data_IF_876229058459
#
_entry.id   IF_876229058459
#
_cell.length_a   1.000
_cell.length_b   1.000
_cell.length_c   1.000
_cell.angle_alpha   90.00
_cell.angle_beta   90.00
_cell.angle_gamma   90.00
#
_symmetry.space_group_name_H-M   'P 1'
#
loop_
_entity.id
_entity.type
_entity.pdbx_description
1 polymer ?
#
# COMPACT_ATOMS: atom_id res chain seq x y z
N UNK A 1 -2.50 28.55 -24.08
CA UNK A 1 -3.41 27.29 -23.29
C UNK A 1 -2.97 27.09 -22.63
N UNK A 2 -4.04 26.81 -21.30
CA UNK A 2 -2.74 26.26 -20.03
C UNK A 2 -2.57 24.56 -20.18
N UNK A 3 -1.23 25.13 -19.65
CA UNK A 3 -0.59 23.88 -19.65
C UNK A 3 -1.17 22.71 -18.77
N UNK A 4 -1.36 21.80 -19.62
CA UNK A 4 -1.80 20.93 -18.34
C UNK A 4 -0.73 19.78 -18.56
N UNK A 5 0.31 20.72 -18.13
CA UNK A 5 1.49 19.83 -17.03
C UNK A 5 0.60 19.15 -15.56
N UNK A 6 -0.17 18.33 -16.06
CA UNK A 6 -0.76 17.87 -14.70
C UNK A 6 -0.01 16.88 -13.95
N UNK A 7 0.79 17.88 -13.09
CA UNK A 7 1.57 17.27 -11.63
C UNK A 7 0.29 16.73 -10.83
N UNK A 8 -0.10 15.46 -11.52
CA UNK A 8 -0.98 14.43 -10.48
C UNK A 8 -0.33 14.12 -9.23
N UNK A 9 -0.57 15.23 -8.97
CA UNK A 9 0.27 15.15 -6.85
C UNK A 9 -0.78 13.60 -6.55
N UNK A 10 0.03 12.75 -6.75
CA UNK A 10 0.04 11.53 -5.82
C UNK A 10 -0.28 11.06 -4.76
N UNK A 11 -1.53 10.66 -4.12
CA UNK A 11 -1.97 10.81 -3.02
C UNK A 11 -0.89 9.94 -2.33
N UNK A 12 -0.16 8.60 -2.71
CA UNK A 12 0.74 7.90 -1.55
C UNK A 12 1.72 8.79 -1.39
N UNK A 13 2.77 9.70 -2.01
CA UNK A 13 3.67 10.50 -2.16
C UNK A 13 3.41 11.81 -0.81
N UNK A 14 1.76 12.06 -0.62
CA UNK A 14 1.55 13.30 0.09
C UNK A 14 1.10 12.48 1.69
N UNK A 15 1.35 11.12 1.68
CA UNK A 15 0.81 10.05 3.06
C UNK A 15 0.02 10.26 3.56
N UNK A 16 -1.54 10.59 2.78
CA UNK A 16 -2.87 11.08 2.96
C UNK A 16 -3.64 9.86 3.96
N UNK A 17 -3.26 9.54 4.63
CA UNK A 17 -3.99 8.54 5.45
C UNK A 17 -5.88 8.60 5.59
N UNK A 18 -6.10 9.58 5.58
CA UNK A 18 -7.27 9.62 5.63
C UNK A 18 -8.13 9.48 4.22
N UNK A 19 -7.60 10.13 3.46
CA UNK A 19 -8.05 9.84 1.79
C UNK A 19 -7.86 8.69 1.47
N UNK A 20 -6.54 7.76 1.75
CA UNK A 20 -6.39 6.42 1.39
C UNK A 20 -7.48 5.44 2.04
N UNK A 21 -7.96 5.44 3.20
CA UNK A 21 -8.81 5.11 3.80
C UNK A 21 -10.11 5.66 3.22
N UNK A 22 -11.02 6.67 3.09
CA UNK A 22 -12.56 6.78 2.49
C UNK A 22 -12.07 6.15 0.73
N UNK A 23 -11.06 6.47 0.31
CA UNK A 23 -11.01 5.97 -1.27
C UNK A 23 -11.41 4.25 -0.41
N UNK A 24 -10.26 3.80 -0.21
CA UNK A 24 -10.58 2.16 -0.10
C UNK A 24 -11.76 1.65 0.23
N UNK A 25 -12.27 2.22 1.14
CA UNK A 25 -13.47 1.96 1.08
C UNK A 25 -14.54 2.04 0.23
N UNK A 26 -14.48 3.25 -1.18
CA UNK A 26 -15.44 3.53 -1.88
C UNK A 26 -15.44 2.60 -3.10
N UNK A 27 -13.91 2.42 -3.02
CA UNK A 27 -13.46 1.01 -3.97
C UNK A 27 -14.27 -0.26 -3.46
N UNK A 28 -13.64 -0.37 -2.10
CA UNK A 28 -14.38 -2.07 -1.60
C UNK A 28 -15.32 -1.57 -2.00
N UNK A 29 -16.90 -0.96 -1.87
CA UNK A 29 -18.48 -0.73 -1.60
C UNK A 29 -18.81 -1.17 -3.47
N UNK A 30 -17.75 -0.44 -4.12
CA UNK A 30 -17.52 -0.65 -5.55
C UNK A 30 -17.27 -2.08 -6.46
N UNK A 31 -17.31 -2.43 -5.67
CA UNK A 31 -16.68 -3.80 -6.00
C UNK A 31 -15.11 -3.69 -6.61
N UNK A 32 -14.57 -3.10 -6.43
CA UNK A 32 -12.77 -2.98 -7.04
C UNK A 32 -11.97 -3.63 -5.94
N UNK A 33 -12.09 -4.65 -5.67
CA UNK A 33 -10.62 -5.20 -4.52
C UNK A 33 -9.92 -4.66 -4.54
N UNK A 34 -9.03 -4.79 -5.61
CA UNK A 34 -7.77 -4.81 -5.99
C UNK A 34 -6.96 -3.06 -5.74
N UNK A 35 -8.40 -2.42 -6.34
CA UNK A 35 -7.59 -0.80 -6.03
C UNK A 35 -7.81 -0.30 -4.62
N UNK A 36 -8.96 -1.23 -3.98
CA UNK A 36 -8.83 -1.38 -2.56
C UNK A 36 -7.66 -1.77 -1.56
N UNK A 37 -7.88 -2.72 -1.71
CA UNK A 37 -6.46 -3.42 -1.10
C UNK A 37 -4.87 -2.37 -1.30
N UNK A 38 -4.61 -1.91 -2.39
CA UNK A 38 -3.63 -0.75 -2.62
C UNK A 38 -3.62 0.20 -1.74
N UNK A 39 -4.84 0.74 -2.00
CA UNK A 39 -5.08 1.91 -1.15
C UNK A 39 -4.96 1.70 0.19
N UNK A 40 -5.41 0.24 0.91
CA UNK A 40 -5.21 0.77 2.53
C UNK A 40 -3.31 -0.30 2.39
N UNK A 41 -2.77 -0.75 1.57
CA UNK A 41 -1.26 -1.20 1.34
C UNK A 41 -0.71 -0.20 1.79
N UNK A 42 -0.95 0.91 0.77
CA UNK A 42 -0.06 1.97 1.32
C UNK A 42 -0.10 2.80 2.58
N UNK A 43 -1.14 2.49 3.48
CA UNK A 43 -1.08 3.28 4.50
C UNK A 43 0.23 2.22 5.36
N UNK A 44 -0.08 1.11 5.08
CA UNK A 44 1.33 0.23 5.86
C UNK A 44 2.87 0.57 5.25
N UNK A 45 2.74 0.63 4.21
CA UNK A 45 4.02 1.51 3.45
C UNK A 45 4.45 2.81 4.23
N UNK A 46 3.01 3.55 4.73
CA UNK A 46 3.53 4.88 5.32
C UNK A 46 4.47 4.85 6.74
N UNK A 47 3.54 3.89 7.49
CA UNK A 47 4.33 3.44 8.64
C UNK A 47 5.56 2.94 8.84
N UNK A 48 5.62 2.04 7.64
CA UNK A 48 7.45 1.21 7.43
C UNK A 48 8.20 2.80 7.73
N UNK A 49 7.79 3.97 6.46
CA UNK A 49 8.29 4.59 6.37
C UNK A 49 9.01 6.00 7.18
N UNK A 50 7.89 6.16 7.93
CA UNK A 50 7.88 6.74 9.27
C UNK A 50 8.82 6.07 10.31
N UNK A 51 8.69 5.17 10.51
CA UNK A 51 9.71 4.09 11.69
C UNK A 51 11.22 4.02 10.98
N UNK A 52 11.70 4.06 9.32
CA UNK A 52 12.82 4.09 9.19
C UNK A 52 13.03 5.64 9.06
N UNK A 53 12.14 6.55 9.26
CA UNK A 53 12.50 8.39 9.15
C UNK A 53 13.10 8.09 10.69
N UNK A 54 13.11 7.38 11.58
CA UNK A 54 13.89 7.45 12.95
C UNK A 54 15.82 7.55 12.66
N UNK A 55 15.92 6.43 11.88
CA UNK A 55 16.88 6.40 11.84
C UNK A 55 18.04 7.88 11.98
N UNK A 56 17.88 8.46 10.94
CA UNK A 56 18.44 9.70 11.48
C UNK A 56 18.24 10.53 12.21
N UNK A 57 17.19 10.48 12.50
CA UNK A 57 16.59 11.36 13.54
C UNK A 57 17.21 11.15 15.14
N UNK A 58 18.08 9.95 15.32
CA UNK A 58 18.73 9.16 16.29
C UNK A 58 20.11 9.81 16.31
N UNK A 59 20.87 9.84 15.30
CA UNK A 59 22.43 10.67 15.32
C UNK A 59 21.99 12.24 15.28
N UNK A 60 20.65 12.67 14.62
CA UNK A 60 20.32 14.19 14.27
C UNK A 60 20.49 14.97 15.97
N UNK A 61 19.22 14.31 16.58
CA UNK A 61 18.98 15.02 18.02
C UNK A 61 20.05 14.55 19.10
N UNK A 62 20.80 14.14 19.02
CA UNK A 62 22.28 13.70 20.25
C UNK A 62 23.37 15.01 19.39
N UNK A 63 23.26 14.83 18.14
CA UNK A 63 24.74 15.94 17.69
C UNK A 63 24.08 17.65 18.00
N UNK A 64 22.87 17.78 17.88
CA UNK A 64 21.84 19.26 18.31
C UNK A 64 21.35 19.03 19.66
N UNK A 65 21.37 18.22 20.36
CA UNK A 65 21.27 18.09 21.36
C UNK A 65 19.55 18.30 21.99
N UNK A 66 18.68 17.64 21.33
CA UNK A 66 17.24 18.22 21.21
C UNK A 66 17.07 16.76 22.03
N UNK A 67 16.85 16.09 23.13
CA UNK A 67 16.54 15.04 23.44
C UNK A 67 15.33 14.99 24.14
N UNK A 68 14.87 16.41 24.19
CA UNK A 68 13.44 16.19 24.55
C UNK A 68 12.45 16.05 23.65
N UNK A 69 12.54 16.67 22.16
CA UNK A 69 11.90 16.35 21.44
C UNK A 69 12.40 15.22 20.85
N UNK A 70 13.74 15.00 20.35
CA UNK A 70 13.26 13.07 20.71
C UNK A 70 12.82 12.19 21.13
N UNK A 71 12.34 11.81 22.43
CA UNK A 71 11.31 11.58 23.60
C UNK A 71 9.79 11.93 23.05
N UNK A 72 9.61 12.66 22.60
CA UNK A 72 8.41 13.45 22.07
C UNK A 72 8.03 12.42 20.55
N UNK A 73 8.58 12.27 20.07
CA UNK A 73 8.76 11.93 18.37
C UNK A 73 9.10 10.64 18.75
N UNK A 74 9.64 9.98 19.56
CA UNK A 74 9.38 8.64 20.21
C UNK A 74 8.51 7.92 20.84
N UNK A 75 7.81 8.69 21.71
CA UNK A 75 6.38 8.47 22.49
C UNK A 75 5.53 8.46 20.92
N UNK A 76 5.53 9.62 20.10
CA UNK A 76 4.50 9.32 19.10
C UNK A 76 4.72 8.32 18.51
N UNK A 77 5.89 7.76 17.79
CA UNK A 77 5.56 6.42 16.82
C UNK A 77 5.40 4.98 18.06
N UNK A 78 5.68 5.11 19.12
CA UNK A 78 5.10 3.78 20.16
C UNK A 78 3.23 3.80 19.93
N UNK A 79 2.97 5.09 19.48
CA UNK A 79 1.57 5.37 19.48
C UNK A 79 0.92 5.17 18.42
N UNK A 80 2.20 5.10 16.99
CA UNK A 80 1.42 5.53 15.53
C UNK A 80 -0.11 4.61 15.26
N UNK A 81 -0.13 3.47 15.72
CA UNK A 81 -0.66 2.14 15.68
C UNK A 81 -2.34 3.13 16.10
N UNK A 82 -2.50 4.28 17.28
CA UNK A 82 -3.61 4.26 17.71
C UNK A 82 -4.38 4.79 17.23
N UNK A 83 -4.19 5.65 15.95
CA UNK A 83 -4.59 7.24 14.98
C UNK A 83 -5.50 5.92 14.43
N UNK A 84 -6.84 6.94 14.52
CA UNK A 84 -8.34 6.10 13.67
C UNK A 84 -7.77 5.99 12.54
N UNK A 85 -7.28 6.57 11.53
CA UNK A 85 -7.58 6.34 10.58
C UNK A 85 -6.58 4.82 9.95
N UNK A 86 -5.41 5.20 10.54
CA UNK A 86 -4.66 4.29 10.50
C UNK A 86 -5.46 2.85 10.36
N UNK A 87 -6.01 2.84 12.19
CA UNK A 87 -6.65 1.33 12.05
C UNK A 87 -7.66 1.47 11.62
N UNK A 88 -8.35 1.95 11.01
CA UNK A 88 -9.62 1.74 9.96
C UNK A 88 -9.26 1.42 8.40
N UNK A 89 -7.84 2.07 8.01
CA UNK A 89 -7.36 1.23 7.05
C UNK A 89 -6.67 -0.53 7.41
N UNK A 90 -6.17 -0.60 8.45
CA UNK A 90 -5.68 -2.07 8.29
C UNK A 90 -6.87 -2.89 9.00
N UNK A 91 -7.56 -2.52 9.40
CA UNK A 91 -9.24 -3.32 9.08
C UNK A 91 -9.51 -3.32 8.04
N UNK A 92 -9.83 -2.41 6.72
CA UNK A 92 -9.78 -2.49 5.97
C UNK A 92 -9.25 -3.52 4.67
N UNK A 93 -7.88 -3.74 5.19
CA UNK A 93 -6.64 -4.11 4.67
C UNK A 93 -7.19 -5.58 4.72
N UNK A 94 -6.94 -5.59 6.01
CA UNK A 94 -7.61 -7.32 6.91
C UNK A 94 -8.84 -7.89 6.09
N UNK A 95 -9.88 -7.03 6.10
CA UNK A 95 -11.24 -7.72 5.53
C UNK A 95 -10.76 -7.81 4.26
N UNK A 96 -10.23 -6.94 3.29
CA UNK A 96 -9.86 -7.85 2.11
C UNK A 96 -8.71 -8.79 1.71
N UNK A 97 -7.69 -8.89 1.83
CA UNK A 97 -7.29 -10.04 2.63
C UNK A 97 -8.01 -11.58 2.91
N UNK A 98 -9.02 -11.55 4.03
CA UNK A 98 -9.41 -12.75 4.32
C UNK A 98 -11.05 -12.88 3.36
N UNK A 99 -11.12 -12.09 2.71
CA UNK A 99 -12.27 -12.50 1.41
C UNK A 99 -11.30 -12.86 -0.01
N UNK A 100 -10.49 -11.99 -0.02
CA UNK A 100 -9.41 -13.21 -1.00
C UNK A 100 -8.91 -15.08 -0.87
N UNK A 101 -8.95 -15.15 0.86
CA UNK A 101 -8.18 -15.76 1.42
C UNK A 101 -9.17 -16.95 1.40
N UNK A 102 -11.05 -16.41 1.88
CA UNK A 102 -11.81 -17.43 1.22
C UNK A 102 -12.11 -17.79 0.24
N UNK A 103 -11.66 -17.12 -0.93
CA UNK A 103 -11.73 -17.20 -2.12
C UNK A 103 -11.00 -18.67 -2.85
N UNK A 104 -9.78 -18.24 -2.19
CA UNK A 104 -8.75 -19.32 -2.57
C UNK A 104 -8.69 -20.37 -1.79
N UNK A 105 -8.70 -20.40 -0.73
CA UNK A 105 -8.89 -21.88 0.43
C UNK A 105 -9.90 -22.89 0.36
N UNK A 106 -11.35 -21.80 0.31
CA UNK A 106 -12.28 -22.35 0.96
C UNK A 106 -13.69 -22.36 -0.76
N UNK A 107 -13.09 -22.15 -1.36
CA UNK A 107 -14.01 -21.97 -2.77
C UNK A 107 -13.92 -22.96 -3.64
N UNK A 108 -14.60 -23.18 -3.86
CA UNK A 108 -14.80 -24.42 -5.43
C UNK A 108 -13.11 -24.69 -5.68
N UNK A 109 -13.16 -26.03 -6.30
CA UNK A 109 -11.73 -26.03 -7.12
C UNK A 109 -12.34 -25.44 -8.31
N UNK A 110 -13.38 -25.29 -8.95
CA UNK A 110 -13.00 -23.84 -9.85
C UNK A 110 -13.47 -22.54 -10.03
N UNK A 111 -13.76 -22.00 -8.46
CA UNK A 111 -13.20 -20.63 -7.99
C UNK A 111 -11.91 -20.96 -7.76
N UNK A 112 -11.31 -21.89 -7.49
CA UNK A 112 -9.71 -21.47 -7.24
C UNK A 112 -8.95 -21.44 -8.01
N UNK A 113 -9.50 -22.13 -9.51
CA UNK A 113 -8.78 -21.88 -10.75
C UNK A 113 -8.84 -20.19 -11.54
N UNK A 114 -10.36 -20.37 -11.32
CA UNK A 114 -10.25 -18.68 -11.86
C UNK A 114 -9.63 -17.73 -10.78
N UNK A 115 -9.46 -17.71 -9.54
CA UNK A 115 -8.80 -16.86 -9.12
C UNK A 115 -7.49 -16.73 -9.46
N UNK A 116 -6.82 -18.14 -9.45
CA UNK A 116 -5.49 -18.13 -9.70
C UNK A 116 -5.14 -17.58 -11.10
N UNK A 117 -5.84 -18.01 -12.20
CA UNK A 117 -6.25 -17.26 -13.54
C UNK A 117 -6.61 -15.72 -13.54
N UNK A 118 -7.11 -15.53 -12.56
CA UNK A 118 -7.52 -14.19 -12.89
C UNK A 118 -6.16 -13.27 -12.07
N UNK A 119 -5.90 -13.67 -11.30
CA UNK A 119 -4.30 -13.36 -10.55
C UNK A 119 -3.03 -13.09 -11.68
N UNK A 120 -2.83 -14.03 -12.24
CA UNK A 120 -2.25 -14.16 -13.57
C UNK A 120 -2.49 -13.26 -14.73
N UNK A 121 -3.86 -13.24 -15.41
CA UNK A 121 -4.50 -12.05 -16.06
C UNK A 121 -4.08 -10.57 -15.49
N UNK A 122 -4.17 -10.29 -14.19
CA UNK A 122 -4.06 -9.16 -13.47
C UNK A 122 -2.71 -8.97 -13.65
N UNK A 123 -1.68 -9.46 -13.14
CA UNK A 123 -0.28 -9.95 -13.21
C UNK A 123 -0.06 -8.96 -14.70
N UNK A 124 -0.40 -10.03 -15.95
CA UNK A 124 0.21 -9.57 -17.27
C UNK A 124 -0.61 -8.14 -17.72
N UNK A 125 -2.10 -8.14 -17.27
CA UNK A 125 -2.05 -7.02 -17.92
C UNK A 125 -1.34 -5.50 -16.98
N UNK A 126 -0.69 -5.55 -15.69
CA UNK A 126 0.36 -4.60 -15.89
C UNK A 126 1.77 -4.59 -15.61
N UNK A 127 2.10 -6.24 -16.48
CA UNK A 127 3.60 -6.24 -16.36
C UNK A 127 3.90 -5.58 -18.19
N UNK A 128 3.24 -4.77 -19.20
CA UNK A 128 3.58 -4.32 -20.25
C UNK A 128 3.36 -2.92 -19.99
N UNK A 129 4.30 -2.02 -18.90
CA UNK A 129 4.50 -0.86 -18.68
C UNK A 129 6.58 -0.56 -19.07
N UNK A 130 6.73 -1.22 -20.24
CA UNK A 130 8.42 -0.83 -20.48
C UNK A 130 8.04 0.53 -20.73
N UNK A 131 9.53 1.06 -20.09
CA UNK A 131 9.63 2.64 -20.31
C UNK A 131 10.16 2.86 -21.70
N UNK A 132 9.44 3.71 -22.69
CA UNK A 132 9.43 4.09 -24.04
C UNK A 132 11.32 4.73 -24.41
N UNK A 133 11.72 4.31 -25.02
CA UNK A 133 13.61 4.40 -25.19
C UNK A 133 13.91 5.79 -25.22
N UNK A 134 15.47 5.78 -25.31
CA UNK A 134 16.26 6.95 -24.99
C UNK A 134 15.88 8.10 -25.51
N UNK A 135 15.03 8.83 -25.88
CA UNK A 135 14.82 10.60 -26.15
C UNK A 135 14.62 11.27 -24.90
N UNK A 136 15.30 12.69 -25.55
CA UNK A 136 15.63 13.43 -24.28
C UNK A 136 14.73 14.49 -23.78
N UNK A 137 13.83 14.07 -22.64
CA UNK A 137 13.35 15.00 -21.87
C UNK A 137 12.67 13.85 -20.66
N UNK A 138 13.67 13.84 -19.48
CA UNK A 138 12.43 13.18 -18.28
C UNK A 138 11.21 14.08 -17.94
N UNK A 139 10.27 13.36 -18.67
CA UNK A 139 8.75 14.20 -17.96
C UNK A 139 8.65 14.20 -16.64
N UNK A 140 8.37 15.16 -15.73
CA UNK A 140 7.83 14.93 -14.27
C UNK A 140 7.40 13.33 -13.95
N UNK A 141 8.28 13.00 -13.17
CA UNK A 141 7.98 11.64 -12.57
C UNK A 141 6.60 11.51 -12.22
N UNK A 142 6.04 10.35 -13.89
CA UNK A 142 4.24 9.71 -13.03
C UNK A 142 4.73 8.46 -11.80
N UNK A 143 4.25 9.00 -10.65
CA UNK A 143 4.90 8.16 -9.26
C UNK A 143 4.35 6.98 -9.38
N UNK A 144 3.18 6.35 -10.22
CA UNK A 144 2.48 5.33 -10.62
C UNK A 144 3.64 4.00 -11.32
N UNK A 145 4.82 4.40 -12.10
CA UNK A 145 5.25 3.60 -12.73
C UNK A 145 6.43 3.56 -11.67
N UNK A 146 6.87 3.70 -10.71
CA UNK A 146 8.03 3.90 -9.59
C UNK A 146 7.65 3.52 -8.71
N UNK A 147 6.39 2.76 -8.09
CA UNK A 147 5.96 1.81 -7.44
C UNK A 147 6.13 0.84 -7.99
N UNK A 148 6.99 -0.66 -6.79
CA UNK A 148 6.90 -1.63 -7.53
C UNK A 148 6.16 -2.69 -7.52
N UNK A 149 5.11 -2.21 -7.17
CA UNK A 149 3.61 -3.32 -7.56
C UNK A 149 2.45 -2.10 -7.56
N UNK A 150 2.33 -1.36 -8.45
CA UNK A 150 1.08 -0.74 -9.27
C UNK A 150 -0.47 -0.96 -9.16
N UNK A 151 -0.24 -2.39 -8.81
CA UNK A 151 -1.70 -2.82 -9.15
C UNK A 151 -1.70 -3.87 -7.73
N UNK A 152 -0.98 -4.56 -7.12
CA UNK A 152 -0.97 -4.45 -6.04
C UNK A 152 -0.91 -6.34 -5.98
N UNK A 153 -0.67 -7.09 -6.94
CA UNK A 153 -1.01 -8.32 -7.36
C UNK A 153 0.01 -8.82 -7.19
N UNK A 154 1.18 -8.41 -7.10
CA UNK A 154 3.00 -8.98 -6.73
C UNK A 154 3.07 -9.43 -5.35
N UNK A 155 2.68 -7.91 -4.18
CA UNK A 155 1.89 -8.00 -3.26
C UNK A 155 1.48 -8.97 -2.23
N UNK A 156 0.08 -8.98 -2.94
CA UNK A 156 -0.73 -10.36 -2.62
C UNK A 156 -0.46 -11.31 -2.60
N UNK A 157 0.28 -11.84 -3.59
CA UNK A 157 0.54 -12.92 -4.54
C UNK A 157 1.83 -13.62 -3.35
N UNK A 158 2.86 -12.78 -2.72
CA UNK A 158 3.37 -12.96 -1.72
C UNK A 158 3.12 -12.94 -0.29
N UNK A 159 2.19 -12.94 -0.27
CA UNK A 159 1.32 -12.42 1.64
C UNK A 159 0.46 -14.36 0.97
N UNK A 160 -0.22 -14.70 0.11
CA UNK A 160 -0.74 -15.97 0.12
C UNK A 160 0.65 -17.08 -0.04
N UNK A 161 2.01 -16.62 -0.84
CA UNK A 161 2.76 -17.48 -0.85
C UNK A 161 3.68 -17.70 0.63
N UNK A 162 3.73 -16.52 1.51
CA UNK A 162 4.42 -16.69 2.59
C UNK A 162 3.70 -17.38 3.89
N UNK A 163 2.33 -17.82 3.86
CA UNK A 163 1.23 -18.52 4.66
C UNK A 163 0.81 -17.36 5.41
N UNK A 164 1.36 -15.90 5.16
CA UNK A 164 0.83 -15.17 6.27
C UNK A 164 -0.88 -14.98 6.02
N UNK A 165 -1.42 -14.92 4.93
CA UNK A 165 -2.71 -14.58 4.35
C UNK A 165 -3.53 -15.77 5.81
N UNK A 166 -3.17 -17.01 5.74
CA UNK A 166 -3.86 -18.18 6.42
C UNK A 166 -3.00 -17.61 7.86
N UNK A 167 -2.45 -17.50 8.45
CA UNK A 167 -2.13 -16.64 9.78
C UNK A 167 -2.87 -15.31 10.24
N UNK A 168 -3.58 -14.57 9.43
CA UNK A 168 -4.52 -13.04 9.28
C UNK A 168 -5.61 -13.68 9.36
N UNK A 169 -6.06 -14.97 8.80
CA UNK A 169 -7.39 -15.32 8.73
C UNK A 169 -7.95 -16.26 10.38
N UNK A 170 -6.87 -16.95 10.61
CA UNK A 170 -6.92 -17.73 11.95
C UNK A 170 -7.26 -17.00 13.05
N UNK A 171 -6.81 -15.43 13.01
CA UNK A 171 -6.47 -14.77 14.18
C UNK A 171 -8.14 -13.88 14.18
N UNK A 172 -8.77 -13.80 12.89
CA UNK A 172 -9.92 -12.40 13.36
C UNK A 172 -10.97 -13.55 13.03
#
# INVERSE_FOLDING_TARGET
SLDQSSDKLNTFDLQNAWYEVESGNSHYKYGRHLQAYQMFNYIQKHIVTMHKDMYDLHFYTVRKFNLRTYLNVRSMQDNIRRNIHIKNGMVGYIRIINKFYKKAEHGTDEEKKEFTQWLEDEEAKHAETEPDGWDEYSEPHDPLGAIPDPTGVISLKTIFDSGVAKHMADKC
#
